data_IF_593893791227
#
_entry.id   IF_593893791227
#
_cell.length_a   1.000
_cell.length_b   1.000
_cell.length_c   1.000
_cell.angle_alpha   90.00
_cell.angle_beta   90.00
_cell.angle_gamma   90.00
#
_symmetry.space_group_name_H-M   'P 1'
#
loop_
_entity.id
_entity.type
_entity.pdbx_description
1 polymer ?
#
# COMPACT_ATOMS: atom_id res chain seq x y z
N UNK A 1 7.07 2.43 -12.93
CA UNK A 1 8.53 2.22 -12.69
C UNK A 1 9.20 2.34 -14.00
N UNK A 2 9.12 0.78 -15.27
CA UNK A 2 9.44 0.98 -16.20
C UNK A 2 9.30 2.14 -17.11
N UNK A 3 8.47 2.74 -17.55
CA UNK A 3 7.72 4.35 -17.83
C UNK A 3 8.69 5.22 -17.50
N UNK A 4 9.39 4.95 -16.83
CA UNK A 4 9.73 6.37 -15.85
C UNK A 4 11.34 6.65 -16.16
N UNK A 5 11.75 5.27 -16.41
CA UNK A 5 13.09 5.06 -17.41
C UNK A 5 13.46 5.56 -18.43
N UNK A 6 11.89 5.43 -19.73
CA UNK A 6 12.15 4.98 -20.76
C UNK A 6 11.79 3.91 -21.78
N UNK A 7 11.39 3.17 -20.42
CA UNK A 7 11.05 2.01 -21.34
C UNK A 7 9.79 1.27 -21.99
N UNK A 8 9.53 1.23 -23.07
CA UNK A 8 7.78 0.82 -23.75
C UNK A 8 7.50 -0.37 -23.10
N UNK A 9 6.46 -0.07 -22.22
CA UNK A 9 5.99 -1.18 -21.57
C UNK A 9 4.60 -0.77 -22.15
N UNK A 10 3.99 -1.90 -22.51
CA UNK A 10 2.26 -2.39 -22.87
C UNK A 10 1.49 -3.08 -21.64
N UNK A 11 0.72 -2.56 -21.27
CA UNK A 11 -0.19 -3.67 -19.96
C UNK A 11 -1.69 -3.29 -19.96
N UNK A 12 -2.12 -4.91 -20.16
CA UNK A 12 -3.48 -5.18 -20.60
C UNK A 12 -3.99 -6.14 -19.21
N UNK A 13 -5.27 -5.64 -18.81
CA UNK A 13 -5.65 -7.15 -17.53
C UNK A 13 -4.93 -8.27 -17.51
N UNK A 14 -4.43 -8.94 -18.79
CA UNK A 14 -4.19 -10.69 -18.57
C UNK A 14 -2.67 -10.87 -19.99
N UNK A 15 -2.00 -9.22 -19.95
CA UNK A 15 -1.22 -9.36 -20.92
C UNK A 15 -0.03 -8.17 -20.84
N UNK A 16 1.14 -8.46 -20.56
CA UNK A 16 2.03 -7.41 -20.69
C UNK A 16 3.20 -7.18 -21.84
N UNK A 17 2.92 -6.46 -22.89
CA UNK A 17 4.47 -6.35 -23.74
C UNK A 17 5.34 -5.79 -23.35
N UNK A 18 6.77 -5.97 -23.80
CA UNK A 18 7.74 -5.11 -23.78
C UNK A 18 8.26 -5.90 -24.76
N UNK A 19 8.95 -4.74 -25.37
CA UNK A 19 9.72 -4.60 -26.69
C UNK A 19 11.25 -4.72 -25.79
N UNK A 20 12.18 -5.67 -26.75
CA UNK A 20 13.85 -5.91 -26.27
C UNK A 20 14.53 -4.64 -26.70
N UNK A 21 15.45 -5.09 -26.20
CA UNK A 21 16.65 -3.74 -27.16
C UNK A 21 16.33 -2.50 -26.72
N UNK A 22 15.58 -1.67 -25.15
CA UNK A 22 15.78 -0.54 -25.29
C UNK A 22 17.03 -0.04 -24.69
N UNK A 23 17.19 1.23 -25.01
CA UNK A 23 18.25 1.91 -24.51
C UNK A 23 17.05 2.68 -23.11
N UNK A 24 18.29 2.98 -22.24
CA UNK A 24 17.08 3.26 -20.95
C UNK A 24 17.92 4.66 -20.36
N UNK A 25 17.57 5.82 -20.03
CA UNK A 25 18.40 7.01 -19.15
C UNK A 25 17.94 6.22 -17.74
N UNK A 26 19.43 6.97 -17.26
CA UNK A 26 19.00 6.93 -15.70
C UNK A 26 18.16 8.11 -15.11
N UNK A 27 17.16 8.11 -14.22
CA UNK A 27 16.60 8.84 -13.70
C UNK A 27 16.36 8.60 -12.03
N UNK A 28 16.39 9.86 -11.42
CA UNK A 28 15.57 9.75 -9.94
C UNK A 28 14.49 9.11 -9.94
N UNK A 29 14.49 8.10 -8.88
CA UNK A 29 13.31 7.41 -8.22
C UNK A 29 13.34 7.47 -7.04
N UNK A 30 11.89 8.01 -6.59
CA UNK A 30 11.44 7.96 -4.74
C UNK A 30 10.75 6.80 -4.92
N UNK A 31 11.52 6.05 -3.90
CA UNK A 31 10.77 4.73 -3.51
C UNK A 31 9.65 4.99 -2.21
N UNK A 32 8.40 4.70 -2.69
CA UNK A 32 7.61 4.54 -1.27
C UNK A 32 8.21 3.39 -0.16
N UNK A 33 7.60 4.08 0.54
CA UNK A 33 7.67 2.86 1.64
C UNK A 33 6.84 1.72 1.34
N UNK A 34 7.49 0.41 2.34
CA UNK A 34 6.37 -1.05 1.78
C UNK A 34 5.45 -0.80 2.93
N UNK A 35 4.01 -1.28 2.34
CA UNK A 35 2.84 -1.74 2.88
C UNK A 35 2.62 -2.08 3.77
N UNK A 36 3.29 -3.81 3.46
CA UNK A 36 3.26 -5.35 3.98
C UNK A 36 4.61 -4.70 5.39
N UNK A 37 5.55 -4.36 5.34
CA UNK A 37 6.40 -3.39 6.44
C UNK A 37 5.32 -2.66 6.88
N UNK A 38 4.74 -1.74 6.36
CA UNK A 38 3.88 -0.57 7.61
C UNK A 38 2.95 -1.47 8.41
N UNK A 39 2.47 -2.42 7.94
CA UNK A 39 0.94 -3.27 8.90
C UNK A 39 1.57 -3.51 9.80
N UNK A 40 2.57 -4.13 10.08
CA UNK A 40 3.37 -4.33 11.61
C UNK A 40 2.78 -3.34 12.50
N UNK A 41 3.31 -2.05 12.28
CA UNK A 41 2.92 -0.98 12.86
C UNK A 41 2.13 -0.44 12.87
N UNK A 42 0.70 -0.74 11.90
CA UNK A 42 -0.58 -0.04 11.83
C UNK A 42 -0.97 -1.49 12.67
N UNK A 43 -0.84 -2.36 12.86
CA UNK A 43 -1.55 -3.61 13.79
C UNK A 43 -1.03 -3.14 15.33
N UNK A 44 -0.05 -3.10 15.42
CA UNK A 44 0.95 -2.90 16.47
C UNK A 44 0.14 -1.33 17.39
N UNK A 45 0.45 -0.51 16.71
CA UNK A 45 -0.50 0.23 17.14
C UNK A 45 -1.77 0.57 17.50
N UNK A 46 -2.91 -0.04 16.87
CA UNK A 46 -4.39 -0.29 16.89
C UNK A 46 -4.68 -1.46 18.16
N UNK A 47 -3.44 -2.12 18.43
CA UNK A 47 -3.73 -2.83 19.42
C UNK A 47 -3.23 -2.44 20.81
N UNK A 48 -2.44 -1.96 21.03
CA UNK A 48 -1.41 -1.30 22.26
C UNK A 48 -2.23 0.41 22.59
N UNK A 49 -3.26 -0.08 23.93
CA UNK A 49 -3.61 1.02 24.14
C UNK A 49 -2.98 2.21 24.39
N UNK A 50 -3.18 3.55 24.11
CA UNK A 50 -2.85 4.78 24.54
C UNK A 50 -1.71 5.59 23.19
N UNK A 51 -1.98 4.09 22.31
CA UNK A 51 -0.90 4.19 21.02
C UNK A 51 -1.33 5.19 20.29
N UNK A 52 -0.31 5.92 19.53
CA UNK A 52 -0.96 7.35 18.37
C UNK A 52 0.65 7.00 17.52
N UNK A 53 0.54 6.84 16.21
CA UNK A 53 1.84 6.85 15.05
C UNK A 53 1.15 7.04 14.07
N UNK A 54 2.21 7.89 13.13
CA UNK A 54 2.22 8.52 11.92
C UNK A 54 3.42 7.71 10.80
N UNK A 55 2.75 7.10 10.59
CA UNK A 55 3.71 6.56 9.05
C UNK A 55 3.89 7.13 7.75
N UNK A 56 5.04 7.62 7.33
CA UNK A 56 5.08 8.37 6.63
C UNK A 56 5.48 8.14 5.04
N UNK A 57 5.11 8.32 4.16
CA UNK A 57 5.09 7.86 2.86
C UNK A 57 5.14 6.40 1.71
N UNK A 58 4.08 5.87 2.76
CA UNK A 58 3.48 4.43 2.27
C UNK A 58 3.09 4.85 1.22
N UNK A 59 3.36 3.17 0.52
CA UNK A 59 2.92 3.16 -0.91
C UNK A 59 1.25 2.72 -0.53
N UNK A 60 0.60 3.41 -1.24
CA UNK A 60 -1.24 3.20 -1.28
C UNK A 60 -1.62 2.75 -3.16
N UNK A 61 -0.98 1.30 -3.33
CA UNK A 61 -1.53 0.63 -4.14
C UNK A 61 -2.77 0.30 -3.81
N UNK A 62 -3.53 -0.25 -4.53
CA UNK A 62 -5.05 -0.87 -4.45
C UNK A 62 -4.68 -2.38 -4.12
N UNK A 63 -3.60 -2.88 -4.62
CA UNK A 63 -3.77 -4.23 -4.78
C UNK A 63 -2.74 -4.64 -3.04
N UNK A 64 -2.29 -3.68 -2.63
CA UNK A 64 -1.84 -3.65 -1.33
C UNK A 64 -2.48 -3.28 -0.11
N UNK A 65 -3.82 -2.56 -0.62
CA UNK A 65 -4.10 -1.84 0.51
C UNK A 65 -5.51 -2.57 1.12
N UNK A 66 -5.31 -3.45 0.90
CA UNK A 66 -6.93 -4.51 1.26
C UNK A 66 -7.28 -4.64 2.69
N UNK A 67 -6.10 -4.38 3.29
CA UNK A 67 -5.98 -4.63 4.63
C UNK A 67 -6.58 -3.35 5.34
N UNK A 68 -6.24 -2.25 5.14
CA UNK A 68 -7.04 -1.29 5.50
C UNK A 68 -8.61 -1.17 5.62
N UNK A 69 -9.06 -1.68 4.24
CA UNK A 69 -10.55 -1.55 4.27
C UNK A 69 -10.99 -2.37 5.24
N UNK A 70 -10.04 -3.82 5.63
CA UNK A 70 -10.64 -4.80 6.52
C UNK A 70 -10.23 -4.06 8.03
N UNK A 71 -9.67 -3.39 8.49
CA UNK A 71 -9.10 -2.63 9.39
C UNK A 71 -10.16 -1.77 10.01
N UNK A 72 -10.71 -0.55 9.13
CA UNK A 72 -11.59 -0.07 8.84
C UNK A 72 -12.94 -0.47 9.18
N UNK A 73 -13.28 -2.07 8.40
CA UNK A 73 -14.19 -2.44 8.79
C UNK A 73 -14.43 -3.22 10.28
N UNK A 74 -13.18 -3.42 11.00
CA UNK A 74 -12.94 -4.08 12.89
C UNK A 74 -13.04 -2.56 13.31
N UNK A 75 -13.19 -1.35 13.01
CA UNK A 75 -13.86 0.18 13.88
C UNK A 75 -12.28 0.27 13.97
N UNK A 76 -10.96 0.34 13.58
CA UNK A 76 -9.81 0.91 13.59
C UNK A 76 -9.78 2.18 12.75
N UNK A 77 -8.93 2.86 14.02
CA UNK A 77 -8.77 4.71 13.53
C UNK A 77 -7.62 4.70 12.83
N UNK A 78 -7.74 5.08 11.26
CA UNK A 78 -6.68 4.98 10.62
C UNK A 78 -7.47 5.81 9.46
N UNK A 79 -6.40 6.95 9.05
CA UNK A 79 -6.77 7.93 8.35
C UNK A 79 -5.40 8.09 7.45
N UNK A 80 -5.66 8.26 6.26
CA UNK A 80 -4.98 8.59 5.18
C UNK A 80 -4.58 10.34 4.80
N UNK A 81 -3.07 10.88 4.85
CA UNK A 81 -2.99 12.32 5.08
C UNK A 81 -1.66 11.94 3.89
N UNK A 82 -2.18 13.37 3.55
CA UNK A 82 -0.80 13.73 2.61
C UNK A 82 -0.40 13.18 1.07
N UNK A 83 -1.92 12.93 0.90
CA UNK A 83 -1.99 11.37 -1.10
C UNK A 83 -1.49 12.30 -1.63
N UNK A 84 -0.47 12.07 -2.43
CA UNK A 84 0.49 12.40 -3.38
C UNK A 84 1.25 10.90 -4.28
N UNK A 85 2.08 11.23 -5.44
CA UNK A 85 2.51 10.79 -6.18
C UNK A 85 4.01 10.66 -5.90
N UNK A 86 4.96 9.66 -6.14
CA UNK A 86 6.19 9.40 -6.21
C UNK A 86 5.83 8.68 -7.75
N UNK A 87 6.30 9.62 -9.03
CA UNK A 87 5.92 9.14 -10.18
C UNK A 87 4.80 8.69 -10.38
N UNK A 88 4.44 7.75 -10.94
CA UNK A 88 3.12 6.68 -11.24
C UNK A 88 2.19 5.95 -9.86
N UNK A 89 2.97 6.25 -8.79
CA UNK A 89 3.08 5.30 -7.57
C UNK A 89 2.34 6.26 -6.69
N UNK A 90 0.93 5.94 -6.10
CA UNK A 90 0.31 6.44 -4.96
C UNK A 90 0.70 6.29 -3.89
N UNK A 91 1.00 7.55 -2.72
CA UNK A 91 1.71 7.56 -1.86
C UNK A 91 1.00 8.42 -0.91
N UNK A 92 0.81 8.33 0.45
CA UNK A 92 0.43 9.05 1.79
C UNK A 92 0.78 8.33 3.00
N UNK A 93 0.58 9.46 3.90
CA UNK A 93 1.34 9.15 5.59
C UNK A 93 0.17 8.54 6.08
N UNK A 94 -0.25 7.74 6.64
CA UNK A 94 -0.98 6.71 7.58
C UNK A 94 -0.98 7.22 9.02
N UNK A 95 -1.65 7.92 9.69
CA UNK A 95 -1.98 8.39 11.04
C UNK A 95 -2.76 7.16 11.52
N UNK A 96 -2.36 6.35 12.29
CA UNK A 96 -2.76 5.64 13.35
C UNK A 96 -3.14 5.44 14.80
N UNK A 97 -4.42 5.18 15.44
CA UNK A 97 -4.55 5.43 16.57
C UNK A 97 -5.27 3.79 17.25
N UNK A 98 -4.89 4.12 18.63
CA UNK A 98 -5.56 2.81 19.24
C UNK A 98 -6.84 2.68 18.97
N UNK A 99 -7.43 1.59 18.57
CA UNK A 99 -8.89 0.84 18.44
C UNK A 99 -9.42 -0.35 19.48
N UNK A 100 -10.54 -0.11 19.88
CA UNK A 100 -10.92 -1.19 20.31
C UNK A 100 -11.87 -2.07 19.39
N UNK A 101 -11.11 -3.09 18.56
CA UNK A 101 -11.42 -3.95 17.29
C UNK A 101 -12.16 -4.85 17.22
N UNK A 102 -13.72 -4.86 16.77
CA UNK A 102 -14.48 -5.21 16.39
C UNK A 102 -14.16 -6.71 15.39
N UNK A 103 -14.61 -8.56 15.33
CA UNK A 103 -15.19 -9.12 14.09
C UNK A 103 -15.67 -8.38 13.33
N UNK A 104 -14.93 -8.57 12.19
CA UNK A 104 -15.59 -8.33 10.78
C UNK A 104 -15.70 -10.09 9.88
N UNK A 105 -16.15 -10.14 8.71
CA UNK A 105 -16.16 -11.17 7.71
C UNK A 105 -15.57 -10.37 6.61
N UNK A 106 -14.62 -10.97 6.30
CA UNK A 106 -13.40 -10.80 5.03
C UNK A 106 -14.36 -11.67 3.80
N UNK A 107 -14.18 -11.12 2.51
CA UNK A 107 -14.19 -11.62 1.59
C UNK A 107 -13.68 -12.51 1.18
N UNK A 108 -14.35 -13.97 0.35
CA UNK A 108 -12.86 -13.99 -0.36
C UNK A 108 -12.37 -13.79 -1.42
N UNK A 109 -12.77 -12.93 -2.09
CA UNK A 109 -12.26 -12.29 -3.44
C UNK A 109 -11.44 -11.31 -3.14
N UNK A 110 -11.26 -10.64 -1.72
CA UNK A 110 -10.04 -10.06 -1.47
C UNK A 110 -8.87 -10.60 -0.78
N UNK A 111 -8.91 -11.78 -0.31
CA UNK A 111 -7.87 -12.96 0.55
C UNK A 111 -6.80 -12.71 -1.02
N UNK A 112 -6.65 -12.82 -1.99
CA UNK A 112 -5.19 -12.83 -2.66
C UNK A 112 -4.30 -11.46 -2.43
N UNK A 113 -5.07 -10.19 -1.77
CA UNK A 113 -4.99 -9.37 -1.92
C UNK A 113 -4.02 -8.80 -0.68
N UNK A 114 -4.62 -9.75 0.50
CA UNK A 114 -4.45 -9.94 1.77
C UNK A 114 -3.40 -10.48 2.69
N UNK A 115 -2.80 -11.69 1.42
CA UNK A 115 -2.28 -12.90 1.72
C UNK A 115 -0.80 -12.59 2.31
N UNK A 116 -0.21 -11.32 1.81
CA UNK A 116 1.46 -11.32 2.78
C UNK A 116 0.86 -10.40 4.05
N UNK A 117 -0.29 -10.10 4.25
CA UNK A 117 -0.53 -9.07 5.56
C UNK A 117 -1.29 -10.40 6.84
N UNK A 118 -2.16 -11.30 6.64
CA UNK A 118 -3.02 -11.80 7.03
C UNK A 118 -1.99 -12.71 8.62
N UNK A 119 -0.79 -12.78 8.39
CA UNK A 119 -0.25 -13.21 9.76
C UNK A 119 -0.18 -12.64 11.16
#
# INVERSE_FOLDING_TARGET
>A
MFKQIGIDIQANQNEILLSGQNEFEGTQIDVPGDFSSAAFLIVGALISPNSSILIKDVGLNSSRTALIDVLLSMNASIEILNQRKFGEEEVGDLEVNYSELVSCTVDSEIIPNLIDELP
#
